data_IF_572555183038
#
_entry.id   IF_572555183038
#
_cell.length_a   1.000
_cell.length_b   1.000
_cell.length_c   1.000
_cell.angle_alpha   90.00
_cell.angle_beta   90.00
_cell.angle_gamma   90.00
#
_symmetry.space_group_name_H-M   'P 1'
#
loop_
_entity.id
_entity.type
_entity.pdbx_description
1 polymer ?
#
# COMPACT_ATOMS: atom_id res chain seq x y z
N UNK A 1 -6.48 3.41 33.54
CA UNK A 1 -5.21 3.61 34.93
C UNK A 1 -6.04 4.88 35.73
N UNK A 2 -6.32 4.96 36.64
CA UNK A 2 -7.14 5.82 37.68
C UNK A 2 -6.96 7.00 37.54
N UNK A 3 -7.14 8.23 36.94
CA UNK A 3 -7.02 9.49 37.36
C UNK A 3 -6.89 10.38 38.57
N UNK A 4 -7.58 9.80 39.61
CA UNK A 4 -7.19 10.07 40.84
C UNK A 4 -6.00 9.55 41.36
N UNK A 5 -5.05 8.34 40.86
CA UNK A 5 -3.94 8.16 41.55
C UNK A 5 -2.60 9.20 40.68
N UNK A 6 -3.02 9.37 39.49
CA UNK A 6 -1.99 10.61 38.58
C UNK A 6 -2.07 12.00 39.68
N UNK A 7 -3.21 12.25 39.94
CA UNK A 7 -3.61 13.24 40.93
C UNK A 7 -2.87 13.51 42.43
N UNK A 8 -3.24 12.51 42.85
CA UNK A 8 -2.09 11.96 44.43
C UNK A 8 -0.92 12.29 43.83
N UNK A 9 -0.44 11.33 42.86
CA UNK A 9 0.95 11.68 42.84
C UNK A 9 1.67 13.14 42.47
N UNK A 10 1.32 13.78 41.55
CA UNK A 10 1.08 15.17 41.30
C UNK A 10 0.99 15.72 42.66
N UNK A 11 0.09 15.72 43.59
CA UNK A 11 -0.18 16.62 45.01
C UNK A 11 1.24 16.02 45.63
N UNK A 12 1.69 14.82 45.69
CA UNK A 12 2.92 14.73 46.55
C UNK A 12 3.90 15.00 45.83
N UNK A 13 4.52 15.20 44.71
CA UNK A 13 5.21 15.58 44.23
C UNK A 13 5.19 17.31 44.42
N UNK A 14 4.03 18.01 44.16
CA UNK A 14 3.92 19.39 44.23
C UNK A 14 4.05 19.87 45.67
N UNK A 15 4.06 18.88 47.12
CA UNK A 15 4.35 18.91 48.15
C UNK A 15 5.64 18.56 48.28
N UNK A 16 6.42 17.78 48.19
CA UNK A 16 7.76 17.72 48.01
C UNK A 16 8.68 18.52 47.26
N UNK A 17 8.57 19.20 46.32
CA UNK A 17 8.95 20.69 45.63
C UNK A 17 8.68 21.69 46.64
N UNK A 18 7.82 21.63 47.28
CA UNK A 18 7.01 22.81 47.92
C UNK A 18 8.08 23.19 49.78
N UNK A 19 8.10 21.59 49.88
CA UNK A 19 9.16 21.26 51.16
C UNK A 19 11.05 21.57 50.69
N UNK A 20 10.90 21.21 49.72
CA UNK A 20 12.31 21.67 48.58
C UNK A 20 12.75 22.97 49.05
N UNK A 21 12.18 23.86 48.44
CA UNK A 21 11.59 25.28 48.26
C UNK A 21 11.79 25.95 49.54
N UNK A 22 10.82 25.73 50.42
CA UNK A 22 10.83 25.72 51.97
C UNK A 22 12.28 26.11 52.44
N UNK A 23 13.07 24.69 52.02
CA UNK A 23 13.99 25.00 53.25
C UNK A 23 15.63 25.84 52.42
N UNK A 24 15.32 26.18 50.80
CA UNK A 24 16.20 26.73 50.43
C UNK A 24 16.22 28.05 50.16
N UNK A 25 15.18 28.55 50.05
CA UNK A 25 14.75 30.14 49.59
C UNK A 25 13.86 31.03 50.67
N UNK A 26 12.99 29.66 51.75
CA UNK A 26 12.02 30.67 52.67
C UNK A 26 11.00 31.21 52.29
N UNK A 27 10.70 30.97 50.76
CA UNK A 27 9.52 31.48 49.64
C UNK A 27 9.23 30.03 48.43
N UNK A 28 8.09 29.54 49.60
CA UNK A 28 7.62 28.00 48.57
C UNK A 28 7.46 28.47 46.95
N UNK A 29 6.57 30.02 46.70
CA UNK A 29 5.36 30.08 46.08
C UNK A 29 6.51 30.85 45.40
N UNK A 30 7.48 31.64 45.52
CA UNK A 30 8.81 32.17 44.55
C UNK A 30 9.44 31.04 43.62
N UNK A 31 9.71 30.18 44.52
CA UNK A 31 10.52 28.62 43.82
C UNK A 31 10.14 27.97 42.84
N UNK A 32 8.30 27.54 43.01
CA UNK A 32 7.68 27.26 42.15
C UNK A 32 7.35 28.10 40.61
N UNK A 33 7.15 29.56 41.11
CA UNK A 33 7.01 30.71 40.04
C UNK A 33 8.33 30.49 39.15
N UNK A 34 9.59 30.04 39.68
CA UNK A 34 10.44 30.09 39.15
C UNK A 34 10.73 29.14 38.35
N UNK A 35 10.46 27.94 38.62
CA UNK A 35 10.24 26.07 37.54
C UNK A 35 9.37 26.41 36.68
N UNK A 36 8.37 26.90 36.82
CA UNK A 36 7.17 27.27 35.88
C UNK A 36 8.03 28.04 34.68
N UNK A 37 8.80 29.29 35.17
CA UNK A 37 9.31 30.18 34.54
C UNK A 37 10.26 29.44 33.67
N UNK A 38 11.08 28.38 34.47
CA UNK A 38 12.20 27.64 33.36
C UNK A 38 11.74 26.87 32.61
N UNK A 39 10.58 25.85 32.97
CA UNK A 39 9.89 25.48 32.04
C UNK A 39 8.83 26.12 31.41
N UNK A 40 8.64 27.47 30.89
CA UNK A 40 8.21 28.02 30.25
C UNK A 40 9.37 28.39 28.84
N UNK A 41 10.09 29.18 29.27
CA UNK A 41 11.68 29.07 29.08
C UNK A 41 12.19 27.78 28.28
N UNK A 42 12.14 26.87 28.70
CA UNK A 42 12.49 25.44 27.65
C UNK A 42 11.25 25.04 26.57
N UNK A 43 10.16 25.19 27.10
CA UNK A 43 9.34 25.14 26.39
C UNK A 43 9.15 26.00 25.14
N UNK A 44 9.13 27.13 25.25
CA UNK A 44 9.66 28.31 24.69
C UNK A 44 10.98 28.18 23.50
N UNK A 45 12.08 27.90 23.69
CA UNK A 45 12.90 27.47 23.34
C UNK A 45 12.88 26.17 22.68
N UNK A 46 12.55 24.86 22.89
CA UNK A 46 12.28 23.61 21.93
C UNK A 46 11.15 24.51 21.02
N UNK A 47 10.15 25.02 20.71
CA UNK A 47 8.88 25.28 19.76
C UNK A 47 9.63 26.63 19.26
N UNK A 48 10.93 27.14 19.66
CA UNK A 48 11.57 28.41 18.79
C UNK A 48 12.71 27.31 17.63
N UNK A 49 13.34 26.52 18.37
CA UNK A 49 13.68 25.41 17.33
C UNK A 49 13.08 24.77 16.25
N UNK A 50 12.09 24.32 16.63
CA UNK A 50 11.32 23.26 15.52
C UNK A 50 10.54 24.38 14.40
N UNK A 51 10.29 25.73 14.87
CA UNK A 51 9.45 26.81 14.02
C UNK A 51 10.74 27.15 12.90
N UNK A 52 12.15 27.42 13.21
CA UNK A 52 13.33 27.99 12.56
C UNK A 52 13.59 26.66 12.03
N UNK A 53 13.29 25.53 12.29
CA UNK A 53 13.90 24.45 11.54
C UNK A 53 12.58 24.35 10.28
N UNK A 54 11.64 24.84 11.10
CA UNK A 54 10.37 24.77 9.48
C UNK A 54 10.61 26.30 8.54
N UNK A 55 10.70 27.43 8.84
CA UNK A 55 11.55 28.30 8.49
C UNK A 55 12.63 28.30 7.51
N UNK A 56 13.56 27.55 7.81
CA UNK A 56 14.83 27.15 7.09
C UNK A 56 14.12 25.92 5.93
N UNK A 57 13.19 25.04 5.69
CA UNK A 57 12.57 24.17 5.11
C UNK A 57 12.09 25.13 3.99
N UNK A 58 10.96 26.11 4.62
CA UNK A 58 10.54 27.04 3.68
C UNK A 58 11.14 27.73 2.72
N UNK A 59 12.52 28.62 2.85
CA UNK A 59 13.19 29.41 2.54
C UNK A 59 14.14 28.91 1.55
N UNK A 60 14.50 27.03 1.11
CA UNK A 60 14.37 26.51 0.42
C UNK A 60 14.19 26.55 -1.25
N UNK A 61 14.06 27.76 -1.89
CA UNK A 61 13.48 28.38 -3.29
C UNK A 61 13.97 27.60 -4.16
N UNK A 62 15.27 26.94 -3.93
CA UNK A 62 16.17 26.02 -4.93
C UNK A 62 16.02 24.76 -4.42
N UNK A 63 14.99 24.07 -5.76
CA UNK A 63 14.97 22.66 -5.91
C UNK A 63 16.72 21.62 -5.02
N UNK A 64 17.54 22.43 -5.68
CA UNK A 64 18.76 21.44 -5.35
C UNK A 64 19.08 21.95 -4.05
N UNK A 65 18.98 22.95 -3.54
CA UNK A 65 19.36 23.44 -1.74
C UNK A 65 18.49 22.61 -0.47
N UNK A 66 16.77 22.32 -1.23
CA UNK A 66 15.97 22.09 -0.57
C UNK A 66 16.59 20.28 -0.29
N UNK A 67 16.43 19.74 -1.37
CA UNK A 67 17.39 18.00 -1.29
C UNK A 67 18.13 18.03 -0.42
N UNK A 68 19.61 18.79 -0.57
CA UNK A 68 20.84 18.66 0.44
C UNK A 68 20.32 18.95 1.73
N UNK A 69 19.29 19.88 2.29
CA UNK A 69 18.93 19.57 3.41
C UNK A 69 18.06 19.15 3.74
N UNK A 70 16.92 18.42 3.20
CA UNK A 70 16.67 17.03 3.57
C UNK A 70 17.54 16.16 3.98
N UNK A 71 18.57 15.78 3.25
CA UNK A 71 19.37 14.75 3.19
C UNK A 71 20.27 14.55 4.05
N UNK A 72 20.63 15.84 4.71
CA UNK A 72 21.30 16.36 6.11
C UNK A 72 20.51 15.98 7.06
N UNK A 73 19.31 15.95 6.77
CA UNK A 73 17.86 15.85 8.18
C UNK A 73 17.68 14.90 8.42
N UNK A 74 17.68 13.68 7.11
CA UNK A 74 17.45 12.32 7.05
C UNK A 74 18.56 11.66 7.40
N UNK A 75 19.95 12.29 7.21
CA UNK A 75 21.55 11.84 8.06
C UNK A 75 21.44 11.47 9.77
N UNK A 76 21.02 12.93 9.91
CA UNK A 76 21.27 13.43 11.30
C UNK A 76 19.79 12.66 11.88
N UNK A 77 18.76 12.10 11.83
CA UNK A 77 17.95 10.92 11.93
C UNK A 77 18.32 9.76 11.81
N UNK A 78 19.12 9.40 11.28
CA UNK A 78 19.95 7.68 10.85
C UNK A 78 18.80 7.22 10.33
N UNK A 79 18.01 7.74 9.32
CA UNK A 79 16.85 6.91 8.35
C UNK A 79 18.05 6.32 7.19
N UNK A 80 19.38 6.55 7.29
CA UNK A 80 20.25 5.50 6.58
C UNK A 80 20.84 4.83 7.15
N UNK A 81 20.66 4.76 8.59
CA UNK A 81 21.25 3.81 9.22
C UNK A 81 20.75 2.09 9.06
N UNK A 82 20.90 1.32 8.99
CA UNK A 82 20.39 -0.60 8.60
C UNK A 82 19.64 -0.45 7.35
N UNK A 83 20.21 0.30 6.49
CA UNK A 83 19.34 -0.36 5.43
C UNK A 83 19.47 -1.55 4.79
N UNK A 84 18.53 -1.82 3.83
CA UNK A 84 18.29 -3.32 4.06
C UNK A 84 19.68 -4.26 2.97
N UNK A 85 20.12 -3.45 2.61
CA UNK A 85 21.85 -3.75 1.24
C UNK A 85 22.80 -2.64 2.25
N UNK A 86 22.92 -2.16 3.37
CA UNK A 86 24.00 -1.42 4.02
C UNK A 86 25.04 -2.42 3.94
N UNK A 87 25.93 -1.77 3.48
CA UNK A 87 27.64 -2.53 3.13
C UNK A 87 27.34 -3.82 2.42
N UNK A 88 26.38 -4.38 1.80
CA UNK A 88 25.95 -5.32 1.03
C UNK A 88 26.27 -5.03 -0.83
N UNK A 89 26.67 -6.09 -1.27
CA UNK A 89 26.59 -5.42 -2.98
C UNK A 89 25.39 -5.27 -3.39
N UNK A 90 24.95 -4.64 -4.19
CA UNK A 90 23.68 -4.35 -4.84
C UNK A 90 23.14 -5.32 -5.59
N UNK A 91 21.80 -6.37 -5.47
CA UNK A 91 21.82 -7.60 -6.60
C UNK A 91 21.68 -6.85 -7.69
N UNK A 92 22.27 -7.36 -9.02
CA UNK A 92 21.85 -7.02 -10.34
C UNK A 92 22.49 -5.88 -10.48
N UNK A 93 23.78 -5.00 -9.86
CA UNK A 93 24.42 -3.88 -9.96
C UNK A 93 26.08 -4.61 -10.27
N UNK A 94 26.20 -4.00 -11.98
CA UNK A 94 27.47 -4.38 -12.52
C UNK A 94 27.96 -5.44 -13.40
N UNK A 95 27.10 -6.73 -13.76
CA UNK A 95 26.64 -7.66 -15.17
C UNK A 95 26.29 -7.35 -15.94
N UNK A 96 25.98 -5.71 -16.54
CA UNK A 96 26.05 -5.05 -17.17
C UNK A 96 25.87 -3.42 -17.43
N UNK A 97 26.45 -2.57 -17.74
CA UNK A 97 26.00 -1.30 -17.36
C UNK A 97 24.64 -0.75 -18.39
N UNK A 98 23.83 -0.96 -17.41
CA UNK A 98 22.29 -0.46 -17.85
C UNK A 98 22.48 0.71 -16.98
N UNK A 99 22.14 2.44 -17.76
CA UNK A 99 21.83 3.19 -16.97
C UNK A 99 20.27 3.35 -16.52
N UNK A 100 19.60 2.39 -16.56
CA UNK A 100 17.91 2.41 -15.77
C UNK A 100 18.01 0.74 -15.27
N UNK A 101 19.22 0.85 -14.75
CA UNK A 101 19.44 -0.52 -13.61
C UNK A 101 18.20 0.08 -12.49
N UNK A 102 17.96 1.12 -12.01
CA UNK A 102 16.67 1.38 -10.97
C UNK A 102 15.77 1.60 -11.37
N UNK A 103 15.30 1.96 -12.54
CA UNK A 103 14.16 1.78 -13.20
C UNK A 103 13.26 0.51 -13.14
N UNK A 104 14.35 -0.64 -13.59
CA UNK A 104 13.86 -1.80 -14.08
C UNK A 104 13.47 -2.76 -12.37
N UNK A 105 14.63 -2.17 -11.50
CA UNK A 105 14.47 -2.57 -10.07
C UNK A 105 13.20 -1.78 -9.77
N UNK A 106 12.53 -0.47 -9.93
CA UNK A 106 11.53 -0.14 -9.34
C UNK A 106 10.28 -0.97 -9.93
N UNK A 107 10.33 -1.24 -10.96
CA UNK A 107 9.50 -1.68 -11.44
C UNK A 107 9.20 -2.93 -11.16
N UNK A 108 9.93 -3.66 -10.71
CA UNK A 108 10.10 -5.50 -10.41
C UNK A 108 9.49 -5.37 -8.80
N UNK A 109 10.59 -4.31 -7.99
CA UNK A 109 10.08 -4.10 -6.76
C UNK A 109 8.57 -3.43 -6.50
N UNK A 110 7.94 -2.70 -6.84
CA UNK A 110 6.46 -2.03 -6.65
C UNK A 110 5.53 -2.86 -8.06
N UNK A 111 5.93 -4.06 -8.63
CA UNK A 111 5.18 -5.09 -9.64
C UNK A 111 4.12 -3.83 -10.41
N UNK A 112 4.82 -3.20 -11.09
CA UNK A 112 4.31 -1.93 -11.64
C UNK A 112 4.03 -2.71 -13.12
N UNK A 113 2.44 -2.59 -13.47
CA UNK A 113 2.38 -3.29 -14.90
C UNK A 113 1.66 -2.19 -15.47
N UNK A 114 1.42 -1.93 -17.22
CA UNK A 114 1.13 -1.42 -17.65
C UNK A 114 2.16 -0.23 -18.48
N UNK A 115 3.00 -0.19 -18.49
CA UNK A 115 3.88 0.43 -18.63
C UNK A 115 4.77 0.55 -20.09
N UNK A 116 4.44 -0.10 -20.77
CA UNK A 116 4.88 -0.98 -22.57
C UNK A 116 4.29 0.11 -23.30
N UNK A 117 5.04 -0.24 -24.47
CA UNK A 117 4.08 0.30 -25.66
C UNK A 117 2.64 -0.08 -26.32
N UNK A 118 1.63 0.55 -26.54
CA UNK A 118 -0.06 0.19 -26.84
C UNK A 118 -0.02 -1.27 -27.50
N UNK A 119 0.92 -1.59 -28.38
CA UNK A 119 1.00 -2.82 -29.03
C UNK A 119 0.81 -3.96 -28.20
N UNK A 120 2.31 -3.97 -27.24
CA UNK A 120 2.39 -5.22 -26.52
C UNK A 120 1.77 -5.08 -25.33
N UNK A 121 1.02 -4.14 -24.77
CA UNK A 121 -0.08 -3.72 -23.51
C UNK A 121 -1.77 -4.48 -24.88
N UNK A 122 -1.76 -4.06 -26.02
CA UNK A 122 -2.86 -4.67 -26.28
C UNK A 122 -3.24 -5.93 -26.13
N UNK A 123 -1.75 -6.58 -26.62
CA UNK A 123 -1.36 -8.37 -26.76
C UNK A 123 -1.82 -8.85 -25.16
N UNK A 124 -1.30 -8.38 -24.48
CA UNK A 124 -1.44 -8.19 -23.29
C UNK A 124 -2.82 -8.69 -22.58
N UNK A 125 -3.62 -7.76 -22.76
CA UNK A 125 -4.82 -7.59 -22.22
C UNK A 125 -6.29 -8.31 -22.98
N UNK A 126 -5.38 -8.39 -24.71
CA UNK A 126 -6.15 -9.71 -25.70
C UNK A 126 -6.02 -11.37 -24.45
N UNK A 127 -4.87 -11.44 -24.10
CA UNK A 127 -4.88 -12.69 -23.31
C UNK A 127 -5.58 -13.24 -22.54
N UNK A 128 -5.93 -12.07 -21.66
CA UNK A 128 -6.26 -11.91 -20.21
C UNK A 128 -7.80 -11.61 -20.06
N UNK A 129 -8.44 -11.12 -21.53
CA UNK A 129 -9.58 -10.69 -21.73
C UNK A 129 -10.88 -11.89 -21.37
N UNK A 130 -10.47 -12.88 -21.66
CA UNK A 130 -11.67 -13.96 -21.28
C UNK A 130 -11.87 -14.20 -19.65
N UNK A 131 -10.61 -14.18 -18.84
CA UNK A 131 -10.73 -14.09 -17.20
C UNK A 131 -11.57 -13.01 -17.20
N UNK A 132 -11.26 -11.27 -18.22
CA UNK A 132 -12.07 -10.18 -17.27
C UNK A 132 -13.38 -10.49 -17.49
N UNK A 133 -14.04 -11.47 -18.33
CA UNK A 133 -15.36 -11.16 -19.05
C UNK A 133 -16.40 -12.45 -18.08
N UNK A 134 -14.82 -12.90 -17.66
CA UNK A 134 -15.82 -14.01 -16.45
C UNK A 134 -16.07 -13.90 -15.11
N UNK A 135 -15.68 -12.41 -14.74
CA UNK A 135 -16.03 -11.79 -13.36
C UNK A 135 -16.77 -10.93 -13.61
N UNK A 136 -17.45 -10.29 -15.08
CA UNK A 136 -18.91 -9.75 -15.40
C UNK A 136 -20.04 -10.81 -15.41
N UNK A 137 -21.31 -9.74 -14.77
CA UNK A 137 -22.46 -10.53 -14.57
C UNK A 137 -23.72 -10.33 -15.44
N UNK A 138 -23.32 -9.31 -16.70
CA UNK A 138 -24.84 -8.75 -17.53
C UNK A 138 -23.83 -8.58 -18.56
N UNK A 139 -24.87 -9.40 -19.86
CA UNK A 139 -24.43 -9.35 -21.43
C UNK A 139 -23.88 -7.87 -21.69
N UNK A 140 -24.46 -6.89 -21.23
CA UNK A 140 -24.11 -5.61 -21.83
C UNK A 140 -22.40 -4.86 -20.92
N UNK A 141 -22.00 -5.35 -20.14
CA UNK A 141 -21.14 -5.49 -19.52
C UNK A 141 -19.82 -5.59 -20.35
N UNK A 142 -20.36 -7.01 -21.44
CA UNK A 142 -19.62 -8.14 -21.99
C UNK A 142 -19.05 -6.74 -23.21
N UNK A 143 -20.48 -6.51 -23.67
CA UNK A 143 -20.61 -5.83 -25.01
C UNK A 143 -19.12 -4.67 -25.24
N UNK A 144 -20.01 -3.79 -23.55
CA UNK A 144 -19.40 -2.58 -23.39
C UNK A 144 -17.69 -2.71 -23.72
N UNK A 145 -16.71 -3.49 -22.69
CA UNK A 145 -15.70 -3.87 -22.57
C UNK A 145 -14.84 -4.56 -23.77
N UNK A 146 -15.73 -5.43 -24.80
CA UNK A 146 -15.12 -6.11 -26.04
C UNK A 146 -15.07 -4.64 -27.27
N UNK A 147 -16.07 -4.03 -27.19
CA UNK A 147 -16.40 -2.71 -27.90
C UNK A 147 -14.84 -1.86 -27.06
N UNK A 148 -15.12 -1.48 -26.52
CA UNK A 148 -13.88 -0.45 -25.88
C UNK A 148 -12.55 -1.26 -26.07
N UNK A 149 -12.11 -2.29 -26.12
CA UNK A 149 -11.14 -3.15 -26.35
C UNK A 149 -11.01 -3.12 -27.96
N UNK A 150 -11.73 -3.51 -28.88
CA UNK A 150 -11.77 -3.43 -30.11
C UNK A 150 -11.31 -1.67 -30.36
N UNK A 151 -12.09 -0.43 -29.56
CA UNK A 151 -11.64 0.83 -30.16
C UNK A 151 -10.09 1.06 -29.70
N UNK A 152 -10.01 0.98 -29.03
CA UNK A 152 -8.34 1.01 -28.26
C UNK A 152 -7.36 0.35 -29.14
N UNK A 153 -7.75 -0.72 -30.23
CA UNK A 153 -7.09 -1.84 -31.00
C UNK A 153 -6.97 -0.95 -32.22
N UNK A 154 -8.19 -0.58 -32.19
CA UNK A 154 -8.11 0.44 -33.77
C UNK A 154 -7.49 1.89 -33.73
N UNK A 155 -7.77 2.63 -32.61
CA UNK A 155 -6.77 3.77 -32.50
C UNK A 155 -5.17 3.28 -32.26
N UNK A 156 -5.14 2.47 -31.87
CA UNK A 156 -3.31 2.16 -31.42
C UNK A 156 -2.82 1.84 -33.02
N UNK A 157 -3.56 1.52 -33.64
CA UNK A 157 -3.14 0.79 -35.55
C UNK A 157 -3.32 2.19 -36.36
N UNK A 158 -4.36 3.05 -36.31
CA UNK A 158 -4.52 4.28 -36.35
C UNK A 158 -3.58 5.39 -36.23
N UNK A 159 -2.51 5.05 -35.32
CA UNK A 159 -1.88 6.11 -34.38
C UNK A 159 -0.29 5.65 -35.57
N UNK A 160 -0.12 7.17 -35.81
CA UNK A 160 1.39 7.00 -36.85
C UNK A 160 2.60 7.40 -36.04
N UNK A 161 2.24 7.13 -34.38
CA UNK A 161 3.72 7.84 -33.66
C UNK A 161 5.14 7.15 -33.82
N UNK A 162 4.68 5.31 -34.90
CA UNK A 162 5.65 4.85 -35.21
C UNK A 162 5.86 4.13 -33.83
N UNK A 163 6.80 2.84 -33.88
CA UNK A 163 6.97 1.60 -32.64
C UNK A 163 6.07 0.31 -33.44
N UNK A 164 6.58 -0.70 -32.52
CA UNK A 164 6.40 -1.93 -32.82
C UNK A 164 5.04 -2.24 -34.23
N UNK A 165 5.04 -2.96 -34.60
CA UNK A 165 3.66 -3.04 -35.07
C UNK A 165 2.20 -3.28 -34.65
N UNK A 166 0.75 -2.88 -34.39
CA UNK A 166 -0.44 -3.88 -33.65
C UNK A 166 -0.99 -4.72 -34.63
N UNK A 167 -0.28 -5.92 -34.32
CA UNK A 167 -0.70 -7.35 -34.84
C UNK A 167 -1.87 -7.60 -33.86
N UNK A 168 -2.57 -6.79 -32.97
CA UNK A 168 -3.56 -7.44 -32.05
C UNK A 168 -5.09 -7.61 -32.66
N UNK A 169 -6.02 -8.52 -32.96
CA UNK A 169 -7.07 -8.65 -33.72
C UNK A 169 -7.97 -8.00 -32.60
N UNK A 170 -8.82 -7.07 -33.18
CA UNK A 170 -10.49 -7.25 -33.12
C UNK A 170 -11.03 -8.71 -32.54
N UNK A 171 -12.25 -7.97 -31.90
CA UNK A 171 -12.67 -9.72 -31.36
C UNK A 171 -14.23 -9.38 -31.39
N UNK A 172 -15.16 -10.23 -32.46
CA UNK A 172 -16.26 -10.11 -32.49
C UNK A 172 -17.35 -10.50 -31.23
N UNK A 173 -18.03 -9.23 -30.93
CA UNK A 173 -18.74 -9.00 -29.83
C UNK A 173 -19.74 -10.07 -29.80
N UNK A 174 -20.88 -10.45 -30.58
CA UNK A 174 -21.94 -11.04 -30.67
C UNK A 174 -21.04 -12.76 -30.39
N UNK A 175 -20.18 -13.13 -30.91
CA UNK A 175 -19.22 -14.03 -30.52
C UNK A 175 -18.89 -14.28 -29.15
N UNK A 176 -18.18 -13.12 -28.70
CA UNK A 176 -17.66 -13.51 -26.97
C UNK A 176 -18.75 -13.35 -26.03
N UNK A 177 -20.08 -12.69 -26.63
CA UNK A 177 -21.32 -13.13 -25.88
C UNK A 177 -21.54 -14.27 -25.82
N UNK A 178 -21.48 -15.19 -26.91
CA UNK A 178 -22.08 -16.09 -26.35
C UNK A 178 -21.56 -17.35 -26.20
N UNK A 179 -19.71 -17.13 -26.17
CA UNK A 179 -18.76 -17.81 -25.53
C UNK A 179 -18.68 -17.80 -24.01
N UNK A 180 -19.38 -16.31 -23.63
CA UNK A 180 -19.23 -16.16 -21.94
C UNK A 180 -20.57 -16.76 -21.68
N UNK A 181 -21.81 -16.50 -22.51
CA UNK A 181 -22.88 -17.80 -21.67
C UNK A 181 -22.36 -18.65 -22.09
N UNK A 182 -21.72 -19.59 -22.58
CA UNK A 182 -21.36 -20.96 -22.85
C UNK A 182 -20.76 -21.27 -21.25
N UNK A 183 -19.58 -20.26 -20.84
CA UNK A 183 -18.96 -20.33 -19.70
C UNK A 183 -19.97 -20.36 -18.81
N UNK A 184 -20.50 -20.13 -18.60
CA UNK A 184 -21.47 -19.56 -17.29
C UNK A 184 -22.13 -20.82 -17.00
N UNK A 185 -23.07 -20.93 -18.07
CA UNK A 185 -23.78 -22.18 -17.95
C UNK A 185 -22.86 -23.42 -17.85
N UNK A 186 -21.61 -23.79 -18.35
CA UNK A 186 -20.77 -25.09 -18.02
C UNK A 186 -20.38 -24.45 -16.39
N UNK A 187 -20.09 -23.54 -15.86
CA UNK A 187 -19.84 -23.16 -14.48
C UNK A 187 -21.11 -24.04 -13.73
N UNK A 188 -21.98 -23.13 -14.20
CA UNK A 188 -23.43 -23.28 -12.88
C UNK A 188 -23.79 -24.78 -13.04
N UNK A 189 -23.59 -25.38 -14.49
CA UNK A 189 -23.78 -27.08 -14.32
C UNK A 189 -22.95 -27.91 -13.58
N UNK A 190 -21.63 -27.32 -13.47
CA UNK A 190 -20.64 -27.99 -12.69
C UNK A 190 -20.04 -27.72 -11.16
N UNK A 191 -21.11 -26.39 -10.88
CA UNK A 191 -21.67 -26.32 -9.40
C UNK A 191 -22.52 -27.36 -8.92
N UNK A 192 -23.64 -27.05 -9.40
CA UNK A 192 -24.71 -28.59 -9.55
C UNK A 192 -24.14 -29.52 -9.07
N UNK A 193 -23.38 -30.05 -10.15
CA UNK A 193 -22.68 -31.35 -10.11
C UNK A 193 -21.90 -31.62 -8.67
N UNK A 194 -21.25 -30.40 -8.71
CA UNK A 194 -20.03 -30.49 -6.56
C UNK A 194 -21.05 -30.66 -5.85
N UNK A 195 -22.34 -29.70 -5.97
CA UNK A 195 -23.35 -29.83 -4.93
C UNK A 195 -23.73 -31.31 -4.89
N UNK A 196 -24.67 -31.70 -6.12
CA UNK A 196 -24.78 -33.38 -5.84
C UNK A 196 -24.02 -34.60 -5.38
N UNK A 197 -22.57 -33.78 -5.86
CA UNK A 197 -21.79 -34.98 -4.88
C UNK A 197 -21.12 -35.32 -3.51
N UNK A 198 -21.26 -33.59 -3.09
CA UNK A 198 -21.31 -33.21 -2.02
C UNK A 198 -22.13 -33.82 -0.68
N UNK A 199 -23.14 -33.28 -1.78
CA UNK A 199 -24.74 -34.04 -0.85
C UNK A 199 -24.60 -35.30 -0.65
N UNK A 200 -24.50 -36.68 -1.92
CA UNK A 200 -24.13 -38.02 -1.68
C UNK A 200 -22.97 -38.37 -0.62
N UNK A 201 -22.37 -37.58 -0.69
CA UNK A 201 -20.77 -37.97 0.29
C UNK A 201 -21.52 -38.00 1.76
N UNK A 202 -21.97 -36.61 2.07
CA UNK A 202 -22.77 -36.51 3.53
C UNK A 202 -23.60 -37.56 3.87
N UNK A 203 -24.03 -37.79 2.87
CA UNK A 203 -25.01 -39.11 3.26
C UNK A 203 -24.61 -40.26 3.50
N UNK A 204 -23.70 -40.86 2.73
CA UNK A 204 -23.15 -41.92 3.28
C UNK A 204 -22.03 -41.40 4.57
N UNK A 205 -21.34 -40.69 4.64
CA UNK A 205 -20.59 -40.44 6.04
C UNK A 205 -21.61 -40.78 6.96
N UNK A 206 -23.27 -40.23 6.96
CA UNK A 206 -23.95 -40.20 8.02
C UNK A 206 -24.51 -41.63 8.04
N UNK A 207 -24.64 -42.29 7.20
CA UNK A 207 -25.05 -44.17 7.02
C UNK A 207 -23.87 -44.77 7.96
N UNK A 208 -22.75 -44.63 7.48
CA UNK A 208 -21.83 -45.23 8.09
C UNK A 208 -21.31 -45.05 9.66
N UNK A 209 -21.89 -43.77 9.92
CA UNK A 209 -22.15 -43.40 11.59
C UNK A 209 -22.83 -43.82 12.35
N UNK A 210 -24.23 -43.85 11.64
CA UNK A 210 -25.60 -44.85 11.92
C UNK A 210 -25.24 -46.60 12.63
N UNK A 211 -24.46 -46.77 11.53
CA UNK A 211 -24.05 -48.25 11.87
C UNK A 211 -23.15 -48.98 12.16
N UNK A 212 -22.21 -47.98 12.89
CA UNK A 212 -20.97 -48.70 13.89
C UNK A 212 -21.60 -47.56 15.13
N UNK A 213 -22.45 -47.01 15.44
CA UNK A 213 -23.11 -47.20 16.72
C UNK A 213 -24.03 -47.77 17.28
N UNK A 214 -24.89 -49.24 16.13
CA UNK A 214 -25.69 -49.92 16.23
C UNK A 214 -25.20 -51.30 17.13
N UNK A 215 -23.65 -51.49 17.29
CA UNK A 215 -23.76 -52.73 17.77
C UNK A 215 -22.80 -52.63 18.86
N UNK A 216 -23.44 -52.67 20.11
CA UNK A 216 -23.32 -52.37 21.52
C UNK A 216 -24.38 -53.39 22.00
#
# INVERSE_FOLDING_TARGET
>A
MNSRAAREYERRMQRAAEYRAARESGDPQGYLAQLRKEEAEASQSRQVSDDEALAARARLKDNAARADFLVREAMARGDWDNLKYAGKPIPGLGEAHDPDWWVTGLIERENLTGLGPKAILLRTEDAGLDNRLDHVYTEKQVRDIVEDFNQRVIEARRQLLGGPPVITKVRDVDGEVERWHQRRTAKAAQTARDEDATAEEAERRSWWKRVWKGTG
#
